data_IF_186907848477
#
_entry.id   IF_186907848477
#
_cell.length_a   1.000
_cell.length_b   1.000
_cell.length_c   1.000
_cell.angle_alpha   90.00
_cell.angle_beta   90.00
_cell.angle_gamma   90.00
#
_symmetry.space_group_name_H-M   'P 1'
#
loop_
_entity.id
_entity.type
_entity.pdbx_description
1 polymer ?
2 non-polymer ?
3 non-polymer ?
4 non-polymer ?
5 non-polymer ?
6 non-polymer ?
7 water ?
#
# COMPACT_ATOMS: atom_id res chain seq x y z
N UNK A 1 19.78 5.78 -12.53
CA UNK A 1 20.77 5.97 -11.46
C UNK A 1 20.05 6.25 -10.13
N UNK A 2 19.96 7.52 -9.73
CA UNK A 2 19.27 7.89 -8.50
C UNK A 2 17.76 7.83 -8.69
N UNK A 3 17.03 7.85 -7.55
CA UNK A 3 15.61 7.48 -7.56
C UNK A 3 14.76 8.43 -8.39
N UNK A 4 14.96 9.74 -8.23
CA UNK A 4 14.13 10.68 -8.98
C UNK A 4 14.33 10.53 -10.47
N UNK A 5 15.51 10.07 -10.90
CA UNK A 5 15.77 9.79 -12.31
C UNK A 5 15.08 8.51 -12.76
N UNK A 6 15.23 7.45 -11.96
CA UNK A 6 14.58 6.17 -12.24
C UNK A 6 13.07 6.32 -12.36
N UNK A 7 12.46 7.19 -11.55
CA UNK A 7 11.04 7.48 -11.66
C UNK A 7 10.65 8.01 -13.04
N UNK A 8 11.55 8.77 -13.68
CA UNK A 8 11.21 9.40 -14.95
C UNK A 8 11.55 8.47 -16.11
N UNK A 9 12.63 7.72 -15.99
CA UNK A 9 13.11 6.96 -17.13
C UNK A 9 12.99 5.45 -16.98
N UNK A 10 12.62 4.95 -15.79
CA UNK A 10 12.40 3.53 -15.64
C UNK A 10 11.07 3.08 -16.20
N UNK A 11 11.05 1.86 -16.74
CA UNK A 11 9.87 1.35 -17.40
C UNK A 11 9.83 1.79 -18.86
N UNK A 12 8.85 1.29 -19.58
CA UNK A 12 8.63 1.71 -20.96
C UNK A 12 7.34 2.53 -20.96
N UNK A 13 7.51 3.85 -21.13
CA UNK A 13 6.40 4.80 -21.10
C UNK A 13 6.48 5.79 -22.27
N UNK A 14 6.97 5.33 -23.42
CA UNK A 14 6.83 6.08 -24.66
C UNK A 14 6.28 5.13 -25.72
N UNK A 15 5.85 5.71 -26.83
CA UNK A 15 5.36 4.94 -27.97
C UNK A 15 6.53 4.67 -28.93
N UNK A 16 6.87 3.40 -29.10
CA UNK A 16 7.91 3.06 -30.07
C UNK A 16 7.52 3.46 -31.48
N UNK A 17 6.23 3.38 -31.82
CA UNK A 17 5.76 3.59 -33.19
C UNK A 17 5.84 5.06 -33.58
N UNK A 18 5.05 5.93 -32.92
CA UNK A 18 5.05 7.36 -33.26
C UNK A 18 6.13 8.15 -32.52
N UNK A 19 6.71 7.60 -31.45
CA UNK A 19 7.63 8.37 -30.66
C UNK A 19 6.99 9.22 -29.58
N UNK A 20 5.67 9.15 -29.43
CA UNK A 20 4.96 9.93 -28.41
C UNK A 20 5.62 9.75 -27.06
N UNK A 21 5.93 10.87 -26.38
CA UNK A 21 6.70 10.80 -25.14
C UNK A 21 5.89 10.32 -23.95
N UNK A 22 4.59 10.02 -24.15
CA UNK A 22 3.73 9.45 -23.14
C UNK A 22 3.09 8.20 -23.73
N UNK A 23 2.66 7.29 -22.85
CA UNK A 23 2.07 6.01 -23.26
C UNK A 23 0.70 6.24 -23.89
N UNK A 24 0.48 5.81 -25.13
CA UNK A 24 -0.86 5.95 -25.71
C UNK A 24 -1.88 5.16 -24.91
N UNK A 25 -3.12 5.67 -24.90
CA UNK A 25 -4.23 5.05 -24.18
C UNK A 25 -4.95 4.14 -25.16
N UNK A 26 -4.77 2.82 -25.02
CA UNK A 26 -5.37 1.84 -25.92
C UNK A 26 -6.75 1.49 -25.40
N UNK A 27 -7.69 2.39 -25.68
CA UNK A 27 -9.10 2.16 -25.37
C UNK A 27 -9.61 1.18 -26.42
N UNK A 28 -9.28 -0.11 -26.20
CA UNK A 28 -9.51 -1.16 -27.18
C UNK A 28 -9.59 -2.50 -26.46
N UNK A 29 -10.28 -3.46 -27.10
CA UNK A 29 -10.46 -4.79 -26.54
C UNK A 29 -9.89 -5.92 -27.37
N UNK A 30 -9.65 -5.72 -28.66
CA UNK A 30 -9.18 -6.81 -29.50
C UNK A 30 -8.29 -6.26 -30.61
N UNK A 31 -7.51 -7.14 -31.22
CA UNK A 31 -6.41 -6.74 -32.09
C UNK A 31 -6.42 -7.56 -33.37
N UNK A 32 -6.18 -6.87 -34.49
CA UNK A 32 -6.07 -7.54 -35.79
C UNK A 32 -4.96 -8.58 -35.76
N UNK A 33 -5.20 -9.69 -36.46
CA UNK A 33 -4.17 -10.69 -36.69
C UNK A 33 -3.94 -10.77 -38.20
N UNK A 34 -2.66 -10.75 -38.59
CA UNK A 34 -2.35 -10.82 -40.02
C UNK A 34 -2.55 -12.21 -40.57
N UNK A 35 -2.25 -13.22 -39.75
CA UNK A 35 -2.56 -14.62 -40.03
C UNK A 35 -3.04 -15.24 -38.72
N UNK A 36 -3.85 -16.30 -38.84
CA UNK A 36 -4.36 -16.99 -37.66
C UNK A 36 -3.19 -17.39 -36.77
N UNK A 37 -3.09 -16.79 -35.58
CA UNK A 37 -2.08 -17.10 -34.59
C UNK A 37 -0.90 -16.14 -34.53
N UNK A 38 -0.71 -15.32 -35.57
CA UNK A 38 0.40 -14.38 -35.62
C UNK A 38 -0.11 -13.01 -35.13
N UNK A 39 0.30 -12.64 -33.92
CA UNK A 39 -0.02 -11.35 -33.35
C UNK A 39 1.07 -10.36 -33.74
N UNK A 40 0.66 -9.15 -34.13
CA UNK A 40 1.63 -8.15 -34.61
C UNK A 40 2.64 -7.78 -33.54
N UNK A 41 2.18 -7.59 -32.29
CA UNK A 41 3.02 -7.13 -31.20
C UNK A 41 2.72 -7.88 -29.90
N UNK A 42 2.11 -9.05 -29.98
CA UNK A 42 1.82 -9.85 -28.81
C UNK A 42 0.47 -9.60 -28.18
N UNK A 43 -0.38 -8.79 -28.81
CA UNK A 43 -1.69 -8.45 -28.28
C UNK A 43 -2.75 -9.15 -29.11
N UNK A 44 -3.71 -9.76 -28.43
CA UNK A 44 -4.86 -10.40 -29.08
C UNK A 44 -6.19 -10.15 -28.40
N UNK A 45 -6.21 -9.86 -27.09
CA UNK A 45 -7.45 -9.59 -26.36
C UNK A 45 -7.07 -8.83 -25.10
N UNK A 46 -7.78 -7.72 -24.82
CA UNK A 46 -7.29 -6.77 -23.82
C UNK A 46 -7.34 -7.31 -22.40
N UNK A 47 -8.25 -8.24 -22.10
CA UNK A 47 -8.23 -8.86 -20.77
C UNK A 47 -6.91 -9.59 -20.53
N UNK A 48 -6.43 -10.32 -21.54
CA UNK A 48 -5.13 -10.98 -21.42
C UNK A 48 -3.99 -9.97 -21.34
N UNK A 49 -3.94 -9.00 -22.26
CA UNK A 49 -2.92 -7.96 -22.20
C UNK A 49 -3.36 -6.76 -23.02
N UNK A 50 -3.07 -5.57 -22.50
CA UNK A 50 -3.36 -4.29 -23.14
C UNK A 50 -2.10 -3.45 -23.09
N UNK A 51 -1.72 -2.77 -24.19
CA UNK A 51 -0.41 -2.06 -24.19
C UNK A 51 -0.30 -0.94 -23.14
N UNK A 52 -1.39 -0.25 -22.79
CA UNK A 52 -1.31 0.74 -21.72
C UNK A 52 -1.09 0.07 -20.37
N UNK A 53 -1.84 -1.00 -20.10
CA UNK A 53 -1.63 -1.75 -18.86
C UNK A 53 -0.22 -2.31 -18.82
N UNK A 54 0.30 -2.73 -19.98
CA UNK A 54 1.66 -3.25 -20.05
C UNK A 54 2.66 -2.16 -19.64
N UNK A 55 2.41 -0.93 -20.07
CA UNK A 55 3.21 0.20 -19.61
C UNK A 55 3.25 0.31 -18.09
N UNK A 56 2.07 0.36 -17.46
CA UNK A 56 2.10 0.56 -16.01
C UNK A 56 2.73 -0.66 -15.30
N UNK A 57 2.52 -1.86 -15.84
CA UNK A 57 3.13 -3.05 -15.24
C UNK A 57 4.65 -3.00 -15.34
N UNK A 58 5.17 -2.53 -16.48
CA UNK A 58 6.62 -2.39 -16.60
C UNK A 58 7.14 -1.37 -15.59
N UNK A 59 6.36 -0.30 -15.34
CA UNK A 59 6.81 0.70 -14.37
C UNK A 59 6.89 0.10 -12.96
N UNK A 60 5.84 -0.62 -12.53
CA UNK A 60 5.87 -1.13 -11.15
C UNK A 60 6.93 -2.21 -11.00
N UNK A 61 7.14 -3.04 -12.04
CA UNK A 61 8.23 -4.01 -11.98
C UNK A 61 9.57 -3.32 -11.83
N UNK A 62 9.81 -2.25 -12.61
CA UNK A 62 11.09 -1.55 -12.56
C UNK A 62 11.32 -0.88 -11.21
N UNK A 63 10.30 -0.19 -10.69
CA UNK A 63 10.45 0.56 -9.45
C UNK A 63 10.65 -0.36 -8.23
N UNK A 64 10.14 -1.59 -8.28
CA UNK A 64 10.33 -2.54 -7.19
C UNK A 64 11.46 -3.51 -7.47
N UNK A 65 12.27 -3.26 -8.50
CA UNK A 65 13.37 -4.15 -8.92
C UNK A 65 12.90 -5.58 -9.10
N UNK A 66 11.70 -5.75 -9.66
CA UNK A 66 11.19 -7.04 -10.05
C UNK A 66 11.32 -7.25 -11.54
N UNK A 67 10.76 -8.39 -11.99
CA UNK A 67 10.74 -8.69 -13.41
C UNK A 67 9.35 -8.69 -14.01
N UNK A 68 8.31 -8.76 -13.19
CA UNK A 68 6.95 -8.92 -13.68
C UNK A 68 6.02 -8.01 -12.92
N UNK A 69 5.16 -7.30 -13.66
CA UNK A 69 4.16 -6.44 -13.08
C UNK A 69 2.77 -6.86 -13.50
N UNK A 70 1.80 -6.59 -12.62
CA UNK A 70 0.39 -6.92 -12.84
C UNK A 70 -0.46 -5.79 -12.31
N UNK A 71 -1.37 -5.28 -13.14
CA UNK A 71 -2.29 -4.21 -12.74
C UNK A 71 -3.70 -4.75 -12.61
N UNK A 72 -4.30 -4.53 -11.44
CA UNK A 72 -5.64 -4.99 -11.11
C UNK A 72 -6.56 -3.80 -10.88
N UNK A 73 -7.86 -4.07 -10.90
CA UNK A 73 -8.87 -3.01 -10.82
C UNK A 73 -8.95 -2.36 -9.45
N UNK A 74 -8.24 -2.87 -8.45
CA UNK A 74 -8.17 -2.25 -7.13
C UNK A 74 -7.06 -2.94 -6.35
N UNK A 75 -6.70 -2.34 -5.22
CA UNK A 75 -5.80 -3.01 -4.30
C UNK A 75 -6.35 -4.34 -3.78
N UNK A 76 -7.63 -4.37 -3.38
CA UNK A 76 -8.16 -5.65 -2.91
C UNK A 76 -8.28 -6.66 -4.05
N UNK A 77 -8.38 -6.21 -5.30
CA UNK A 77 -8.36 -7.16 -6.41
C UNK A 77 -6.97 -7.80 -6.56
N UNK A 78 -5.91 -7.01 -6.37
CA UNK A 78 -4.56 -7.56 -6.38
C UNK A 78 -4.33 -8.50 -5.21
N UNK A 79 -4.81 -8.12 -4.02
CA UNK A 79 -4.67 -8.97 -2.84
C UNK A 79 -5.41 -10.28 -3.05
N UNK A 80 -6.63 -10.21 -3.60
CA UNK A 80 -7.40 -11.42 -3.88
C UNK A 80 -6.68 -12.32 -4.88
N UNK A 81 -6.14 -11.73 -5.95
CA UNK A 81 -5.39 -12.52 -6.94
C UNK A 81 -4.23 -13.25 -6.28
N UNK A 82 -3.54 -12.58 -5.34
CA UNK A 82 -2.41 -13.22 -4.66
C UNK A 82 -2.90 -14.35 -3.75
N UNK A 83 -3.99 -14.13 -3.01
CA UNK A 83 -4.54 -15.16 -2.13
C UNK A 83 -5.01 -16.37 -2.94
N UNK A 84 -5.47 -16.13 -4.18
CA UNK A 84 -5.93 -17.23 -5.02
C UNK A 84 -4.78 -18.05 -5.58
N UNK A 85 -3.52 -17.72 -5.26
CA UNK A 85 -2.42 -18.65 -5.48
C UNK A 85 -2.55 -19.92 -4.63
N UNK A 86 -3.41 -19.92 -3.63
CA UNK A 86 -3.55 -21.04 -2.69
C UNK A 86 -4.79 -21.87 -3.01
N UNK A 87 -4.87 -23.05 -2.37
CA UNK A 87 -5.98 -23.98 -2.49
C UNK A 87 -6.70 -24.11 -1.16
N UNK A 88 -7.94 -24.65 -1.21
CA UNK A 88 -8.62 -25.12 -0.01
C UNK A 88 -7.67 -25.94 0.86
N UNK A 89 -7.64 -25.60 2.15
CA UNK A 89 -6.82 -26.29 3.12
C UNK A 89 -5.50 -25.61 3.40
N UNK A 90 -5.07 -24.69 2.54
CA UNK A 90 -3.85 -23.94 2.76
C UNK A 90 -4.08 -22.86 3.82
N UNK A 91 -2.99 -22.47 4.47
CA UNK A 91 -3.03 -21.56 5.61
C UNK A 91 -2.15 -20.35 5.38
N UNK A 92 -2.61 -19.17 5.83
CA UNK A 92 -1.88 -17.91 5.69
C UNK A 92 -1.63 -17.31 7.06
N UNK A 93 -0.41 -16.82 7.28
CA UNK A 93 -0.07 -16.01 8.45
C UNK A 93 -0.03 -14.56 8.01
N UNK A 94 -0.76 -13.69 8.71
CA UNK A 94 -0.77 -12.27 8.42
C UNK A 94 -0.48 -11.49 9.71
N UNK A 95 -0.07 -10.23 9.57
CA UNK A 95 0.11 -9.40 10.77
C UNK A 95 -1.25 -9.11 11.39
N UNK A 96 -1.25 -8.89 12.72
CA UNK A 96 -2.50 -8.92 13.48
C UNK A 96 -3.43 -7.78 13.10
N UNK A 97 -2.89 -6.66 12.64
CA UNK A 97 -3.70 -5.47 12.38
C UNK A 97 -3.75 -5.13 10.89
N UNK A 98 -4.02 -6.12 10.03
CA UNK A 98 -4.04 -5.86 8.59
C UNK A 98 -5.14 -4.87 8.26
N UNK A 99 -5.01 -4.26 7.08
CA UNK A 99 -6.03 -3.39 6.54
C UNK A 99 -7.41 -4.07 6.62
N UNK A 100 -8.41 -3.30 7.06
CA UNK A 100 -9.75 -3.85 7.21
C UNK A 100 -10.26 -4.59 5.98
N UNK A 101 -9.97 -4.07 4.78
CA UNK A 101 -10.42 -4.74 3.58
C UNK A 101 -9.76 -6.10 3.39
N UNK A 102 -8.49 -6.21 3.77
CA UNK A 102 -7.79 -7.48 3.69
C UNK A 102 -8.39 -8.47 4.70
N UNK A 103 -8.60 -8.01 5.94
CA UNK A 103 -9.22 -8.85 6.96
C UNK A 103 -10.59 -9.33 6.51
N UNK A 104 -11.40 -8.42 5.95
CA UNK A 104 -12.75 -8.75 5.51
C UNK A 104 -12.72 -9.76 4.37
N UNK A 105 -11.89 -9.50 3.35
CA UNK A 105 -11.78 -10.45 2.24
C UNK A 105 -11.39 -11.83 2.74
N UNK A 106 -10.41 -11.90 3.65
CA UNK A 106 -9.93 -13.20 4.09
C UNK A 106 -10.96 -13.91 4.95
N UNK A 107 -11.51 -13.23 5.97
CA UNK A 107 -12.38 -13.93 6.91
C UNK A 107 -13.82 -14.04 6.44
N UNK A 108 -14.22 -13.32 5.39
CA UNK A 108 -15.60 -13.39 4.93
C UNK A 108 -15.75 -13.94 3.52
N UNK A 109 -14.68 -14.00 2.73
CA UNK A 109 -14.76 -14.57 1.38
C UNK A 109 -13.90 -15.84 1.33
N UNK A 110 -12.59 -15.70 1.44
CA UNK A 110 -11.71 -16.82 1.15
C UNK A 110 -11.78 -17.92 2.20
N UNK A 111 -12.24 -17.60 3.41
CA UNK A 111 -12.45 -18.62 4.42
C UNK A 111 -13.55 -19.59 4.00
N UNK A 112 -14.53 -19.11 3.23
CA UNK A 112 -15.55 -19.99 2.68
C UNK A 112 -14.98 -20.91 1.60
N UNK A 113 -13.78 -20.64 1.11
CA UNK A 113 -13.13 -21.50 0.13
C UNK A 113 -12.09 -22.41 0.77
N UNK A 114 -12.13 -22.54 2.09
CA UNK A 114 -11.22 -23.44 2.78
C UNK A 114 -9.84 -22.90 2.99
N UNK A 115 -9.58 -21.64 2.66
CA UNK A 115 -8.30 -21.04 3.01
C UNK A 115 -8.36 -20.59 4.47
N UNK A 116 -7.37 -21.00 5.25
CA UNK A 116 -7.32 -20.74 6.69
C UNK A 116 -6.34 -19.62 6.98
N UNK A 117 -6.67 -18.76 7.94
CA UNK A 117 -5.86 -17.60 8.25
C UNK A 117 -5.66 -17.46 9.75
N UNK A 118 -4.46 -17.01 10.14
CA UNK A 118 -4.19 -16.56 11.51
C UNK A 118 -3.53 -15.19 11.48
N UNK A 119 -4.03 -14.29 12.33
CA UNK A 119 -3.49 -12.94 12.47
C UNK A 119 -2.67 -12.89 13.74
N UNK A 120 -1.35 -12.73 13.60
CA UNK A 120 -0.45 -12.79 14.74
C UNK A 120 0.39 -11.51 14.79
N UNK A 121 1.02 -11.28 15.94
CA UNK A 121 1.79 -10.06 16.09
C UNK A 121 3.17 -10.29 15.48
N UNK A 122 3.33 -9.86 14.23
CA UNK A 122 4.59 -10.06 13.52
C UNK A 122 5.69 -9.09 13.94
N UNK A 123 5.41 -8.14 14.85
CA UNK A 123 6.48 -7.24 15.29
C UNK A 123 7.59 -8.01 16.00
N UNK A 124 7.29 -9.20 16.54
CA UNK A 124 8.29 -10.19 16.93
C UNK A 124 8.20 -11.37 15.94
N UNK A 125 9.26 -11.57 15.13
CA UNK A 125 9.18 -12.57 14.05
C UNK A 125 9.08 -14.00 14.57
N UNK A 126 9.53 -14.26 15.79
CA UNK A 126 9.35 -15.60 16.34
C UNK A 126 7.87 -15.92 16.56
N UNK A 127 7.00 -14.90 16.59
CA UNK A 127 5.58 -15.21 16.61
C UNK A 127 5.12 -15.77 15.27
N UNK A 128 5.77 -15.35 14.17
CA UNK A 128 5.54 -16.00 12.90
C UNK A 128 5.98 -17.45 12.97
N UNK A 129 7.19 -17.69 13.50
CA UNK A 129 7.71 -19.06 13.52
C UNK A 129 6.80 -19.98 14.35
N UNK A 130 6.27 -19.49 15.48
CA UNK A 130 5.33 -20.32 16.24
C UNK A 130 4.02 -20.53 15.48
N UNK A 131 3.54 -19.51 14.76
CA UNK A 131 2.26 -19.65 14.09
C UNK A 131 2.29 -20.61 12.91
N UNK A 132 3.47 -21.04 12.46
CA UNK A 132 3.56 -21.87 11.26
C UNK A 132 2.96 -23.25 11.55
N UNK A 133 1.98 -23.63 10.74
CA UNK A 133 1.34 -24.94 10.75
C UNK A 133 1.90 -25.80 9.63
N UNK A 134 1.70 -27.12 9.69
CA UNK A 134 2.09 -27.95 8.54
C UNK A 134 1.39 -27.55 7.25
N UNK A 135 0.22 -26.89 7.32
CA UNK A 135 -0.50 -26.44 6.14
C UNK A 135 -0.18 -25.01 5.69
N UNK A 136 0.72 -24.30 6.37
CA UNK A 136 0.95 -22.90 6.02
C UNK A 136 1.67 -22.81 4.68
N UNK A 137 1.13 -22.00 3.75
CA UNK A 137 1.76 -21.80 2.46
C UNK A 137 2.16 -20.36 2.18
N UNK A 138 1.66 -19.39 2.94
CA UNK A 138 1.88 -17.99 2.63
C UNK A 138 2.06 -17.17 3.90
N UNK A 139 2.97 -16.21 3.84
CA UNK A 139 3.16 -15.18 4.86
C UNK A 139 2.91 -13.83 4.21
N UNK A 140 1.95 -13.06 4.75
CA UNK A 140 1.48 -11.78 4.21
C UNK A 140 1.63 -10.72 5.29
N UNK A 141 2.47 -9.71 5.07
CA UNK A 141 2.68 -8.66 6.07
C UNK A 141 2.55 -7.28 5.42
N UNK A 142 1.97 -6.35 6.17
CA UNK A 142 2.01 -4.92 5.88
C UNK A 142 3.03 -4.27 6.80
N UNK A 143 3.85 -3.38 6.26
CA UNK A 143 4.66 -2.61 7.20
C UNK A 143 5.00 -1.24 6.61
N UNK A 144 4.67 -0.14 7.30
CA UNK A 144 3.96 -0.15 8.60
C UNK A 144 2.45 -0.30 8.43
N UNK A 145 1.76 -0.71 9.49
CA UNK A 145 0.34 -1.04 9.44
C UNK A 145 -0.52 0.18 9.74
N UNK A 146 -1.84 0.00 9.62
CA UNK A 146 -2.83 1.05 9.83
C UNK A 146 -3.79 0.69 10.95
N UNK A 147 -4.11 1.64 11.86
CA UNK A 147 -3.63 3.03 11.90
C UNK A 147 -2.52 3.30 12.91
N UNK A 148 -1.90 2.28 13.48
CA UNK A 148 -0.94 2.47 14.55
C UNK A 148 0.51 2.33 14.10
N UNK A 149 0.72 2.07 12.81
CA UNK A 149 2.03 2.01 12.15
C UNK A 149 3.00 1.09 12.87
N UNK A 150 2.56 -0.14 13.09
CA UNK A 150 3.44 -1.19 13.61
C UNK A 150 4.36 -1.66 12.48
N UNK A 151 5.64 -1.82 12.82
CA UNK A 151 6.69 -2.16 11.88
C UNK A 151 7.01 -3.64 12.00
N UNK A 152 7.13 -4.33 10.87
CA UNK A 152 7.54 -5.73 10.85
C UNK A 152 8.84 -5.84 10.07
N UNK A 153 9.79 -6.61 10.60
CA UNK A 153 11.08 -6.85 9.96
C UNK A 153 10.88 -7.64 8.66
N UNK A 154 11.10 -6.99 7.53
CA UNK A 154 10.82 -7.60 6.23
C UNK A 154 11.84 -8.69 5.92
N UNK A 155 13.11 -8.44 6.23
CA UNK A 155 14.15 -9.36 5.79
C UNK A 155 14.12 -10.65 6.61
N UNK A 156 13.88 -10.56 7.92
CA UNK A 156 13.69 -11.78 8.71
C UNK A 156 12.42 -12.52 8.32
N UNK A 157 11.38 -11.77 7.93
CA UNK A 157 10.17 -12.41 7.43
C UNK A 157 10.46 -13.22 6.16
N UNK A 158 11.28 -12.65 5.27
CA UNK A 158 11.67 -13.36 4.06
C UNK A 158 12.50 -14.59 4.37
N UNK A 159 13.43 -14.50 5.32
CA UNK A 159 14.22 -15.67 5.69
C UNK A 159 13.34 -16.77 6.26
N UNK A 160 12.44 -16.43 7.19
CA UNK A 160 11.52 -17.41 7.74
C UNK A 160 10.72 -18.08 6.63
N UNK A 161 10.18 -17.27 5.71
CA UNK A 161 9.37 -17.81 4.62
C UNK A 161 10.20 -18.73 3.72
N UNK A 162 11.44 -18.33 3.41
CA UNK A 162 12.29 -19.16 2.56
C UNK A 162 12.58 -20.49 3.24
N UNK A 163 12.88 -20.46 4.53
CA UNK A 163 13.25 -21.67 5.24
C UNK A 163 12.06 -22.63 5.41
N UNK A 164 10.84 -22.11 5.50
CA UNK A 164 9.68 -22.99 5.69
C UNK A 164 8.86 -23.19 4.41
N UNK A 165 9.36 -22.74 3.25
CA UNK A 165 8.64 -22.96 2.01
C UNK A 165 7.39 -22.15 1.82
N UNK A 166 7.36 -20.93 2.34
CA UNK A 166 6.20 -20.05 2.25
C UNK A 166 6.40 -19.03 1.13
N UNK A 167 5.32 -18.73 0.41
CA UNK A 167 5.32 -17.53 -0.44
C UNK A 167 5.24 -16.33 0.48
N UNK A 168 6.25 -15.46 0.42
CA UNK A 168 6.21 -14.22 1.20
C UNK A 168 5.66 -13.07 0.36
N UNK A 169 4.75 -12.30 0.96
CA UNK A 169 4.07 -11.15 0.36
C UNK A 169 4.16 -9.95 1.30
N UNK A 170 4.47 -8.79 0.74
CA UNK A 170 4.42 -7.53 1.48
C UNK A 170 3.47 -6.58 0.77
N UNK A 171 2.50 -6.07 1.53
CA UNK A 171 1.67 -4.95 1.11
C UNK A 171 2.49 -3.70 1.39
N UNK A 172 3.07 -3.11 0.33
CA UNK A 172 4.00 -2.00 0.45
C UNK A 172 3.35 -0.65 0.15
N UNK A 173 2.02 -0.56 0.34
CA UNK A 173 1.27 0.64 0.00
C UNK A 173 1.78 1.87 0.75
N UNK A 174 1.94 1.74 2.06
CA UNK A 174 2.22 2.90 2.91
C UNK A 174 3.60 3.50 2.64
N UNK A 175 4.57 2.69 2.21
CA UNK A 175 5.92 3.18 2.01
C UNK A 175 6.19 3.63 0.57
N UNK A 176 5.52 3.00 -0.43
CA UNK A 176 5.73 3.17 -1.87
C UNK A 176 7.07 2.58 -2.27
N UNK A 177 7.29 2.26 -3.55
CA UNK A 177 8.64 1.80 -3.97
C UNK A 177 9.71 2.85 -3.80
N UNK A 178 9.34 4.10 -3.54
CA UNK A 178 10.34 5.14 -3.40
C UNK A 178 11.19 4.93 -2.15
N UNK A 179 10.62 4.34 -1.10
CA UNK A 179 11.28 4.26 0.20
C UNK A 179 11.59 2.85 0.67
N UNK A 180 10.94 1.84 0.12
CA UNK A 180 11.02 0.47 0.66
C UNK A 180 10.83 -0.51 -0.49
N UNK A 181 11.76 -1.46 -0.64
CA UNK A 181 11.71 -2.41 -1.75
C UNK A 181 11.77 -3.84 -1.22
N UNK A 182 10.61 -4.42 -0.88
CA UNK A 182 10.59 -5.77 -0.30
C UNK A 182 11.27 -6.83 -1.17
N UNK A 183 11.16 -6.74 -2.49
CA UNK A 183 11.77 -7.76 -3.35
C UNK A 183 13.28 -7.79 -3.16
N UNK A 184 13.87 -6.65 -2.83
CA UNK A 184 15.30 -6.59 -2.60
C UNK A 184 15.71 -7.27 -1.30
N UNK A 185 14.76 -7.43 -0.37
CA UNK A 185 15.02 -8.06 0.92
C UNK A 185 14.59 -9.53 0.95
N UNK A 186 14.37 -10.14 -0.22
CA UNK A 186 14.08 -11.56 -0.32
C UNK A 186 12.61 -11.93 -0.42
N UNK A 187 11.71 -10.95 -0.37
CA UNK A 187 10.28 -11.22 -0.47
C UNK A 187 9.93 -11.72 -1.88
N UNK A 188 8.96 -12.63 -1.96
CA UNK A 188 8.55 -13.18 -3.24
C UNK A 188 7.67 -12.19 -4.02
N UNK A 189 6.67 -11.60 -3.36
CA UNK A 189 5.66 -10.77 -4.03
C UNK A 189 5.49 -9.47 -3.24
N UNK A 190 5.45 -8.34 -3.96
CA UNK A 190 5.13 -7.05 -3.36
C UNK A 190 3.87 -6.52 -4.04
N UNK A 191 2.98 -5.89 -3.28
CA UNK A 191 1.75 -5.35 -3.85
C UNK A 191 1.46 -3.98 -3.26
N UNK A 192 0.53 -3.28 -3.92
CA UNK A 192 0.16 -1.90 -3.60
C UNK A 192 -1.31 -1.67 -3.92
N UNK A 193 -1.98 -0.90 -3.06
CA UNK A 193 -3.13 -0.12 -3.50
C UNK A 193 -2.56 1.10 -4.24
N UNK A 194 -2.56 1.05 -5.57
CA UNK A 194 -2.11 2.23 -6.32
C UNK A 194 -3.09 3.38 -6.20
N UNK A 195 -4.26 3.12 -5.60
CA UNK A 195 -5.26 4.13 -5.27
C UNK A 195 -4.68 5.23 -4.40
N UNK A 196 -3.64 4.88 -3.64
CA UNK A 196 -3.11 5.80 -2.64
C UNK A 196 -1.95 6.60 -3.25
N UNK A 197 -0.74 6.43 -2.74
CA UNK A 197 0.40 7.27 -3.12
C UNK A 197 0.86 7.20 -4.58
N UNK A 198 0.80 6.01 -5.18
CA UNK A 198 1.38 5.83 -6.52
C UNK A 198 0.62 6.66 -7.54
N UNK A 199 -0.70 6.46 -7.65
CA UNK A 199 -1.51 7.36 -8.46
C UNK A 199 -1.48 8.77 -7.91
N UNK A 200 -1.64 8.90 -6.58
CA UNK A 200 -1.28 10.10 -5.86
C UNK A 200 -2.21 11.28 -6.00
N UNK A 201 -3.29 11.16 -6.78
CA UNK A 201 -4.17 12.29 -7.08
C UNK A 201 -5.64 11.98 -6.78
N UNK A 202 -5.91 10.94 -5.98
CA UNK A 202 -7.26 10.56 -5.55
C UNK A 202 -8.21 10.40 -6.72
N UNK A 203 -7.71 9.86 -7.82
CA UNK A 203 -8.57 9.75 -9.00
C UNK A 203 -8.43 8.43 -9.75
N UNK A 204 -7.77 7.43 -9.18
CA UNK A 204 -7.70 6.09 -9.75
C UNK A 204 -7.84 5.09 -8.61
N UNK A 205 -8.71 4.10 -8.79
CA UNK A 205 -8.76 2.92 -7.93
C UNK A 205 -8.06 1.79 -8.68
N UNK A 206 -6.94 1.30 -8.13
CA UNK A 206 -6.07 0.37 -8.84
C UNK A 206 -5.21 -0.41 -7.85
N UNK A 207 -4.81 -1.61 -8.26
CA UNK A 207 -3.82 -2.39 -7.53
C UNK A 207 -2.64 -2.74 -8.42
N UNK A 208 -1.46 -2.83 -7.81
CA UNK A 208 -0.25 -3.22 -8.55
C UNK A 208 0.48 -4.33 -7.80
N UNK A 209 0.94 -5.35 -8.53
CA UNK A 209 1.71 -6.47 -8.00
C UNK A 209 3.01 -6.60 -8.78
N UNK A 210 4.12 -6.87 -8.08
CA UNK A 210 5.39 -7.10 -8.75
C UNK A 210 6.09 -8.30 -8.14
N UNK A 211 6.81 -9.02 -8.99
CA UNK A 211 7.57 -10.18 -8.54
C UNK A 211 8.75 -10.40 -9.46
N UNK A 212 9.79 -11.04 -8.92
CA UNK A 212 10.92 -11.50 -9.70
C UNK A 212 10.85 -13.00 -10.01
N UNK A 213 9.89 -13.70 -9.44
CA UNK A 213 9.78 -15.14 -9.57
C UNK A 213 8.98 -15.49 -10.81
N UNK A 214 9.63 -16.16 -11.78
CA UNK A 214 8.99 -16.49 -13.05
C UNK A 214 7.76 -17.36 -12.87
N UNK A 215 7.85 -18.38 -11.98
CA UNK A 215 6.74 -19.31 -11.86
C UNK A 215 5.56 -18.67 -11.13
N UNK A 216 5.85 -17.88 -10.08
CA UNK A 216 4.78 -17.10 -9.45
C UNK A 216 4.18 -16.11 -10.43
N UNK A 217 5.00 -15.49 -11.28
CA UNK A 217 4.47 -14.55 -12.26
C UNK A 217 3.54 -15.27 -13.24
N UNK A 218 3.91 -16.48 -13.66
CA UNK A 218 3.05 -17.27 -14.53
C UNK A 218 1.72 -17.61 -13.87
N UNK A 219 1.74 -17.94 -12.57
CA UNK A 219 0.49 -18.25 -11.87
C UNK A 219 -0.36 -16.99 -11.67
N UNK A 220 0.27 -15.86 -11.34
CA UNK A 220 -0.47 -14.60 -11.21
C UNK A 220 -1.10 -14.20 -12.54
N UNK A 221 -0.35 -14.37 -13.65
CA UNK A 221 -0.90 -14.04 -14.96
C UNK A 221 -2.09 -14.93 -15.30
N UNK A 222 -1.99 -16.23 -15.01
CA UNK A 222 -3.13 -17.11 -15.25
C UNK A 222 -4.34 -16.70 -14.42
N UNK A 223 -4.11 -16.36 -13.14
CA UNK A 223 -5.24 -15.96 -12.30
C UNK A 223 -5.87 -14.68 -12.83
N UNK A 224 -5.03 -13.69 -13.18
CA UNK A 224 -5.53 -12.45 -13.77
C UNK A 224 -6.36 -12.72 -15.02
N UNK A 225 -5.86 -13.54 -15.93
CA UNK A 225 -6.60 -13.75 -17.16
C UNK A 225 -7.90 -14.53 -16.91
N UNK A 226 -7.91 -15.43 -15.91
CA UNK A 226 -9.09 -16.27 -15.70
C UNK A 226 -10.18 -15.60 -14.87
N UNK A 227 -9.80 -14.78 -13.87
CA UNK A 227 -10.78 -14.13 -13.02
C UNK A 227 -11.03 -12.65 -13.36
N UNK A 228 -10.12 -12.00 -14.08
CA UNK A 228 -10.44 -10.82 -14.84
C UNK A 228 -10.52 -9.50 -14.11
N UNK A 229 -9.89 -9.39 -12.93
CA UNK A 229 -9.87 -8.12 -12.22
C UNK A 229 -8.79 -7.18 -12.71
N UNK A 230 -8.81 -6.85 -14.03
CA UNK A 230 -7.74 -6.11 -14.71
C UNK A 230 -7.99 -4.60 -14.61
N UNK A 231 -6.90 -3.83 -14.53
CA UNK A 231 -7.01 -2.39 -14.62
C UNK A 231 -7.27 -1.97 -16.07
N UNK A 232 -8.19 -1.03 -16.25
CA UNK A 232 -8.49 -0.50 -17.57
C UNK A 232 -7.41 0.43 -18.12
N UNK A 233 -7.45 0.71 -19.42
CA UNK A 233 -6.34 1.46 -20.02
C UNK A 233 -6.27 2.92 -19.58
N UNK A 234 -7.41 3.60 -19.43
CA UNK A 234 -7.37 4.99 -18.95
C UNK A 234 -6.79 5.08 -17.54
N UNK A 235 -7.18 4.16 -16.65
CA UNK A 235 -6.64 4.15 -15.28
C UNK A 235 -5.16 3.79 -15.26
N UNK A 236 -4.74 2.85 -16.12
CA UNK A 236 -3.30 2.56 -16.24
C UNK A 236 -2.54 3.80 -16.69
N UNK A 237 -3.10 4.56 -17.64
CA UNK A 237 -2.44 5.79 -18.07
C UNK A 237 -2.32 6.78 -16.91
N UNK A 238 -3.42 7.01 -16.19
CA UNK A 238 -3.36 7.98 -15.09
C UNK A 238 -2.41 7.52 -13.99
N UNK A 239 -2.23 6.20 -13.81
CA UNK A 239 -1.23 5.69 -12.87
C UNK A 239 0.19 6.03 -13.30
N UNK A 240 0.53 5.72 -14.56
CA UNK A 240 1.84 6.11 -15.10
C UNK A 240 2.09 7.61 -14.87
N UNK A 241 1.09 8.43 -15.22
CA UNK A 241 1.27 9.87 -15.11
C UNK A 241 1.49 10.29 -13.65
N UNK A 242 0.69 9.74 -12.73
CA UNK A 242 0.85 10.11 -11.34
C UNK A 242 2.18 9.65 -10.77
N UNK A 243 2.63 8.45 -11.16
CA UNK A 243 3.88 7.92 -10.60
C UNK A 243 5.06 8.80 -10.96
N UNK A 244 5.00 9.48 -12.13
CA UNK A 244 6.07 10.45 -12.47
C UNK A 244 6.48 11.37 -11.30
N UNK A 245 5.53 11.87 -10.51
CA UNK A 245 5.84 12.80 -9.44
C UNK A 245 5.95 12.14 -8.06
N UNK A 246 6.01 10.80 -7.99
CA UNK A 246 6.00 10.11 -6.71
C UNK A 246 7.13 10.60 -5.80
N UNK A 247 8.34 10.73 -6.34
CA UNK A 247 9.47 11.13 -5.51
C UNK A 247 9.31 12.53 -4.95
N UNK A 248 9.02 13.50 -5.82
CA UNK A 248 8.82 14.87 -5.37
C UNK A 248 7.74 14.94 -4.30
N UNK A 249 6.63 14.21 -4.51
CA UNK A 249 5.52 14.24 -3.56
C UNK A 249 5.90 13.58 -2.23
N UNK A 250 6.49 12.37 -2.29
CA UNK A 250 6.90 11.70 -1.05
C UNK A 250 7.91 12.54 -0.27
N UNK A 251 8.79 13.27 -0.94
CA UNK A 251 9.79 14.04 -0.20
C UNK A 251 9.16 15.28 0.44
N UNK A 252 8.27 15.98 -0.28
CA UNK A 252 7.50 17.04 0.37
C UNK A 252 6.74 16.51 1.58
N UNK A 253 6.06 15.37 1.40
CA UNK A 253 5.28 14.77 2.47
C UNK A 253 6.18 14.44 3.67
N UNK A 254 7.39 13.94 3.41
CA UNK A 254 8.30 13.56 4.49
C UNK A 254 8.79 14.77 5.28
N UNK A 255 9.13 15.88 4.58
CA UNK A 255 9.49 17.11 5.29
C UNK A 255 8.35 17.55 6.22
N UNK A 256 7.12 17.58 5.67
CA UNK A 256 5.98 17.96 6.49
C UNK A 256 5.74 16.97 7.64
N UNK A 257 5.92 15.68 7.40
CA UNK A 257 5.71 14.67 8.45
C UNK A 257 6.63 14.96 9.63
N UNK A 258 7.92 15.23 9.36
CA UNK A 258 8.88 15.49 10.44
C UNK A 258 8.45 16.70 11.27
N UNK A 259 8.10 17.81 10.59
CA UNK A 259 7.73 19.01 11.36
C UNK A 259 6.41 18.81 12.12
N UNK A 260 5.44 18.15 11.49
CA UNK A 260 4.16 17.94 12.15
C UNK A 260 4.35 17.09 13.40
N UNK A 261 5.25 16.09 13.35
CA UNK A 261 5.49 15.23 14.50
C UNK A 261 6.15 16.01 15.64
N UNK A 262 7.13 16.87 15.34
CA UNK A 262 7.67 17.73 16.42
C UNK A 262 6.55 18.54 17.08
N UNK A 263 5.68 19.14 16.26
CA UNK A 263 4.56 19.90 16.81
C UNK A 263 3.67 19.01 17.69
N UNK A 264 3.27 17.84 17.18
CA UNK A 264 2.34 16.98 17.91
C UNK A 264 2.93 16.54 19.23
N UNK A 265 4.21 16.16 19.24
CA UNK A 265 4.83 15.75 20.49
C UNK A 265 4.86 16.90 21.50
N UNK A 266 5.07 18.13 21.01
CA UNK A 266 5.13 19.27 21.93
C UNK A 266 3.76 19.73 22.43
N UNK A 267 2.69 19.48 21.69
CA UNK A 267 1.40 20.07 22.04
C UNK A 267 0.79 19.38 23.26
N UNK A 268 0.15 20.14 24.17
CA UNK A 268 -0.40 19.52 25.39
C UNK A 268 -1.74 18.84 25.18
N UNK A 269 -2.45 19.09 24.09
CA UNK A 269 -3.71 18.41 23.81
C UNK A 269 -3.52 17.08 23.12
N UNK A 270 -2.27 16.68 22.88
CA UNK A 270 -1.93 15.45 22.17
C UNK A 270 -1.19 14.54 23.13
N UNK A 271 -1.60 13.27 23.17
CA UNK A 271 -0.92 12.29 24.00
C UNK A 271 0.03 11.45 23.16
N UNK A 272 -0.29 10.17 22.99
CA UNK A 272 0.59 9.30 22.21
C UNK A 272 0.54 9.64 20.72
N UNK A 273 1.71 9.60 20.09
CA UNK A 273 1.86 9.78 18.64
C UNK A 273 2.43 8.49 18.07
N UNK A 274 1.84 8.00 16.98
CA UNK A 274 2.27 6.77 16.32
C UNK A 274 2.84 7.09 14.94
N UNK A 275 4.13 6.83 14.77
CA UNK A 275 4.83 6.94 13.50
C UNK A 275 6.19 6.26 13.63
N UNK A 276 6.68 5.58 12.58
CA UNK A 276 7.95 4.83 12.71
C UNK A 276 9.18 5.73 12.81
N UNK A 277 9.05 7.03 12.51
CA UNK A 277 10.18 7.96 12.65
C UNK A 277 10.49 8.28 14.10
N UNK A 278 9.52 8.15 15.01
CA UNK A 278 9.77 8.40 16.43
C UNK A 278 10.70 7.33 16.99
N UNK A 279 11.77 7.76 17.66
CA UNK A 279 12.83 6.82 18.04
C UNK A 279 12.37 5.80 19.07
N UNK A 280 11.41 6.17 19.94
CA UNK A 280 10.87 5.27 20.94
C UNK A 280 9.87 4.27 20.36
N UNK A 281 9.60 4.34 19.06
CA UNK A 281 8.61 3.48 18.42
C UNK A 281 9.15 2.07 18.26
N UNK A 282 8.34 1.08 18.58
CA UNK A 282 8.74 -0.31 18.45
C UNK A 282 9.25 -0.60 17.04
N UNK A 283 10.43 -1.23 16.95
CA UNK A 283 11.08 -1.59 15.68
C UNK A 283 11.42 -0.36 14.84
N UNK A 284 11.65 0.80 15.47
CA UNK A 284 12.16 1.96 14.75
C UNK A 284 13.46 1.62 14.02
N UNK A 285 14.38 0.94 14.73
CA UNK A 285 15.66 0.54 14.14
C UNK A 285 15.43 -0.34 12.91
N UNK A 286 14.48 -1.26 13.01
CA UNK A 286 14.13 -2.15 11.89
C UNK A 286 13.62 -1.34 10.70
N UNK A 287 12.67 -0.43 10.95
CA UNK A 287 12.18 0.39 9.86
C UNK A 287 13.32 1.12 9.18
N UNK A 288 14.19 1.76 9.97
CA UNK A 288 15.30 2.50 9.39
C UNK A 288 16.21 1.59 8.58
N UNK A 289 16.34 0.32 9.00
CA UNK A 289 17.17 -0.62 8.26
C UNK A 289 16.54 -1.05 6.94
N UNK A 290 15.21 -1.04 6.83
CA UNK A 290 14.56 -1.56 5.63
C UNK A 290 13.91 -0.49 4.75
N UNK A 291 13.93 0.77 5.18
CA UNK A 291 13.36 1.87 4.40
C UNK A 291 14.26 3.08 4.57
N UNK A 292 14.32 3.94 3.55
CA UNK A 292 15.10 5.17 3.67
C UNK A 292 14.21 6.42 3.67
N UNK A 293 12.99 6.26 4.14
CA UNK A 293 12.12 7.40 4.34
C UNK A 293 10.89 6.91 5.08
N UNK A 294 9.85 7.74 5.07
CA UNK A 294 8.70 7.48 5.92
C UNK A 294 7.40 7.57 5.16
N UNK A 295 6.40 6.86 5.66
CA UNK A 295 5.04 7.06 5.21
C UNK A 295 4.54 8.41 5.70
N UNK A 296 3.49 8.90 5.02
CA UNK A 296 2.81 10.14 5.40
C UNK A 296 1.65 9.97 6.35
N UNK A 297 1.31 8.73 6.72
CA UNK A 297 0.23 8.44 7.67
C UNK A 297 0.77 8.62 9.09
N UNK A 298 0.11 9.45 9.88
CA UNK A 298 0.41 9.66 11.29
C UNK A 298 -0.87 9.48 12.07
N UNK A 299 -0.78 8.83 13.23
CA UNK A 299 -1.90 8.77 14.18
C UNK A 299 -1.48 9.37 15.51
N UNK A 300 -2.43 10.03 16.18
CA UNK A 300 -2.15 10.60 17.48
C UNK A 300 -3.43 10.67 18.29
N UNK A 301 -3.27 10.67 19.61
CA UNK A 301 -4.39 10.72 20.54
C UNK A 301 -4.71 12.16 20.92
N UNK A 302 -5.98 12.55 20.77
CA UNK A 302 -6.52 13.67 21.55
C UNK A 302 -7.43 13.05 22.60
N UNK A 303 -8.12 13.88 23.38
CA UNK A 303 -8.69 13.39 24.65
C UNK A 303 -9.91 12.48 24.44
N UNK A 304 -10.78 12.78 23.49
CA UNK A 304 -12.03 12.03 23.37
C UNK A 304 -12.64 12.28 21.99
N UNK A 305 -13.87 11.80 21.80
CA UNK A 305 -14.53 11.95 20.51
C UNK A 305 -14.85 13.42 20.21
N UNK A 306 -15.29 14.18 21.23
CA UNK A 306 -15.65 15.58 21.04
C UNK A 306 -14.43 16.41 20.66
N UNK A 307 -13.29 16.15 21.30
CA UNK A 307 -12.04 16.81 20.92
C UNK A 307 -11.63 16.48 19.49
N UNK A 308 -11.82 15.22 19.06
CA UNK A 308 -11.50 14.84 17.68
C UNK A 308 -12.39 15.59 16.69
N UNK A 309 -13.69 15.66 16.97
CA UNK A 309 -14.60 16.36 16.08
C UNK A 309 -14.27 17.85 16.01
N UNK A 310 -13.94 18.46 17.15
CA UNK A 310 -13.55 19.88 17.16
C UNK A 310 -12.27 20.09 16.37
N UNK A 311 -11.30 19.20 16.53
CA UNK A 311 -10.06 19.27 15.75
C UNK A 311 -10.36 19.30 14.27
N UNK A 312 -11.20 18.37 13.81
CA UNK A 312 -11.50 18.29 12.38
C UNK A 312 -12.19 19.56 11.89
N UNK A 313 -13.11 20.11 12.70
CA UNK A 313 -13.82 21.30 12.23
C UNK A 313 -13.01 22.58 12.33
N UNK A 314 -11.93 22.60 13.11
CA UNK A 314 -11.12 23.80 13.28
C UNK A 314 -9.97 23.94 12.28
N UNK A 315 -9.67 22.92 11.49
CA UNK A 315 -8.57 23.00 10.53
C UNK A 315 -9.04 23.65 9.23
N UNK A 316 -8.12 24.35 8.56
CA UNK A 316 -8.43 24.89 7.24
C UNK A 316 -7.93 24.01 6.08
N UNK A 317 -6.79 23.34 6.25
CA UNK A 317 -6.15 22.60 5.17
C UNK A 317 -6.23 21.08 5.34
N UNK A 318 -7.00 20.58 6.31
CA UNK A 318 -7.16 19.14 6.47
C UNK A 318 -8.58 18.74 6.05
N UNK A 319 -8.66 17.86 5.05
CA UNK A 319 -9.91 17.44 4.41
C UNK A 319 -10.43 16.14 5.04
N UNK A 320 -11.70 16.15 5.43
CA UNK A 320 -12.34 14.97 6.00
C UNK A 320 -12.84 14.10 4.85
N UNK A 321 -12.10 13.02 4.56
CA UNK A 321 -12.47 12.05 3.54
C UNK A 321 -11.82 10.71 3.88
N UNK A 322 -12.24 9.66 3.17
CA UNK A 322 -11.61 8.32 3.32
C UNK A 322 -10.37 8.24 2.42
N UNK A 323 -9.62 7.14 2.50
CA UNK A 323 -8.40 6.84 1.72
C UNK A 323 -7.22 7.68 2.24
N UNK A 324 -6.07 7.59 1.57
CA UNK A 324 -4.80 8.29 1.94
C UNK A 324 -3.98 8.55 0.67
N UNK A 325 -2.81 9.16 0.79
CA UNK A 325 -1.99 9.37 -0.40
C UNK A 325 -2.50 10.40 -1.39
N UNK A 326 -3.32 11.35 -0.97
CA UNK A 326 -3.76 12.40 -1.88
C UNK A 326 -2.70 13.51 -1.97
N UNK A 327 -2.93 14.46 -2.90
CA UNK A 327 -2.13 15.70 -2.83
C UNK A 327 -2.63 16.55 -1.66
N UNK A 328 -3.92 16.43 -1.34
CA UNK A 328 -4.49 17.08 -0.16
C UNK A 328 -4.13 16.29 1.10
N UNK A 329 -4.11 16.98 2.23
CA UNK A 329 -3.90 16.36 3.52
C UNK A 329 -5.26 15.90 4.05
N UNK A 330 -5.38 14.63 4.40
CA UNK A 330 -6.65 14.03 4.79
C UNK A 330 -6.67 13.73 6.28
N UNK A 331 -7.84 13.85 6.90
CA UNK A 331 -7.97 13.65 8.34
C UNK A 331 -9.18 12.76 8.59
N UNK A 332 -9.09 11.95 9.65
CA UNK A 332 -10.13 10.98 9.93
C UNK A 332 -10.04 10.50 11.37
N UNK A 333 -11.12 9.89 11.84
CA UNK A 333 -11.21 9.31 13.16
C UNK A 333 -11.55 7.84 13.00
N UNK A 334 -10.54 6.96 13.05
CA UNK A 334 -10.80 5.52 12.82
C UNK A 334 -11.98 4.94 13.60
N UNK A 335 -12.12 5.27 14.89
CA UNK A 335 -13.20 4.69 15.67
C UNK A 335 -14.58 5.06 15.15
N UNK A 336 -14.71 6.16 14.40
CA UNK A 336 -15.99 6.55 13.82
C UNK A 336 -16.13 6.20 12.35
N UNK A 337 -15.04 5.86 11.67
CA UNK A 337 -15.06 5.71 10.22
C UNK A 337 -14.66 4.30 9.77
N UNK A 338 -13.43 3.88 10.00
CA UNK A 338 -12.99 2.58 9.50
C UNK A 338 -13.22 1.47 10.50
N UNK A 339 -13.26 1.76 11.80
CA UNK A 339 -13.32 0.74 12.83
C UNK A 339 -14.60 0.78 13.65
N UNK A 340 -15.63 1.46 13.15
CA UNK A 340 -16.87 1.57 13.92
C UNK A 340 -17.62 0.25 14.06
N UNK A 341 -17.23 -0.78 13.29
CA UNK A 341 -17.84 -2.10 13.43
C UNK A 341 -17.40 -2.77 14.72
N UNK A 342 -16.16 -2.58 15.11
CA UNK A 342 -15.60 -3.25 16.29
C UNK A 342 -16.24 -2.65 17.54
N UNK A 343 -16.67 -3.47 18.50
CA UNK A 343 -17.19 -2.92 19.76
C UNK A 343 -16.17 -2.00 20.41
N UNK A 344 -16.69 -0.98 21.11
CA UNK A 344 -15.85 0.11 21.58
C UNK A 344 -14.82 -0.36 22.59
N UNK A 345 -15.17 -1.34 23.44
CA UNK A 345 -14.22 -1.81 24.46
C UNK A 345 -13.05 -2.55 23.82
N UNK A 346 -13.30 -3.23 22.70
CA UNK A 346 -12.24 -3.93 21.98
C UNK A 346 -11.40 -2.95 21.16
N UNK A 347 -12.03 -1.89 20.64
CA UNK A 347 -11.28 -0.78 20.06
C UNK A 347 -10.32 -0.18 21.08
N UNK A 348 -10.83 0.10 22.28
CA UNK A 348 -9.99 0.63 23.35
C UNK A 348 -8.83 -0.31 23.66
N UNK A 349 -9.12 -1.62 23.78
CA UNK A 349 -8.05 -2.56 24.11
C UNK A 349 -6.97 -2.53 23.04
N UNK A 350 -7.35 -2.41 21.77
CA UNK A 350 -6.37 -2.41 20.69
C UNK A 350 -5.61 -1.10 20.55
N UNK A 351 -6.08 -0.02 21.16
CA UNK A 351 -5.45 1.28 21.03
C UNK A 351 -6.18 2.25 20.13
N UNK A 352 -7.25 1.81 19.47
CA UNK A 352 -8.11 2.67 18.67
C UNK A 352 -9.08 3.39 19.59
N UNK A 353 -8.57 4.36 20.35
CA UNK A 353 -9.39 5.12 21.28
C UNK A 353 -10.38 6.02 20.52
N UNK A 354 -11.33 6.58 21.27
CA UNK A 354 -12.32 7.46 20.66
C UNK A 354 -11.69 8.76 20.14
N UNK A 355 -10.56 9.16 20.70
CA UNK A 355 -9.88 10.38 20.31
C UNK A 355 -8.63 10.15 19.48
N UNK A 356 -8.53 8.97 18.86
CA UNK A 356 -7.42 8.71 17.95
C UNK A 356 -7.71 9.34 16.60
N UNK A 357 -6.87 10.28 16.19
CA UNK A 357 -6.96 10.95 14.90
C UNK A 357 -5.88 10.38 13.99
N UNK A 358 -6.25 10.13 12.74
CA UNK A 358 -5.28 9.77 11.71
C UNK A 358 -5.26 10.86 10.64
N UNK A 359 -4.07 11.38 10.35
CA UNK A 359 -3.87 12.27 9.23
C UNK A 359 -3.01 11.56 8.20
N UNK A 360 -3.30 11.83 6.93
CA UNK A 360 -2.48 11.48 5.78
C UNK A 360 -1.92 12.79 5.23
N UNK A 361 -0.63 13.05 5.49
CA UNK A 361 -0.01 14.31 5.09
C UNK A 361 0.02 14.41 3.57
N UNK A 362 -0.41 15.57 3.06
CA UNK A 362 -0.38 15.88 1.64
C UNK A 362 0.82 16.74 1.28
N UNK A 363 0.71 17.48 0.19
CA UNK A 363 1.86 18.20 -0.33
C UNK A 363 1.68 19.72 -0.19
N UNK A 364 0.78 20.17 0.69
CA UNK A 364 0.68 21.60 0.98
C UNK A 364 1.97 22.09 1.61
N UNK A 365 2.07 23.41 1.76
CA UNK A 365 3.26 23.97 2.40
C UNK A 365 3.42 23.44 3.82
N UNK A 366 4.65 23.11 4.19
CA UNK A 366 4.92 22.48 5.49
C UNK A 366 4.48 23.39 6.65
N UNK A 367 4.87 24.67 6.60
CA UNK A 367 4.50 25.57 7.68
C UNK A 367 3.00 25.73 7.78
N UNK A 368 2.31 25.81 6.64
CA UNK A 368 0.85 25.90 6.70
C UNK A 368 0.25 24.67 7.38
N UNK A 369 0.72 23.47 7.05
CA UNK A 369 0.16 22.26 7.66
C UNK A 369 0.42 22.23 9.17
N UNK A 370 1.66 22.54 9.56
CA UNK A 370 2.02 22.58 10.98
C UNK A 370 1.18 23.63 11.72
N UNK A 371 1.17 24.88 11.24
CA UNK A 371 0.45 25.96 11.91
C UNK A 371 -1.03 25.70 11.98
N UNK A 372 -1.62 25.22 10.89
CA UNK A 372 -3.05 24.93 10.87
C UNK A 372 -3.41 23.89 11.92
N UNK A 373 -2.69 22.75 11.92
CA UNK A 373 -3.02 21.71 12.90
C UNK A 373 -2.79 22.23 14.31
N UNK A 374 -1.76 23.05 14.51
CA UNK A 374 -1.46 23.55 15.85
C UNK A 374 -2.55 24.48 16.36
N UNK A 375 -3.01 25.42 15.53
CA UNK A 375 -4.07 26.33 16.00
C UNK A 375 -5.37 25.56 16.25
N UNK A 376 -5.65 24.55 15.41
CA UNK A 376 -6.82 23.70 15.66
C UNK A 376 -6.69 22.98 17.00
N UNK A 377 -5.48 22.52 17.33
CA UNK A 377 -5.27 21.84 18.62
C UNK A 377 -5.32 22.82 19.77
N UNK A 378 -4.93 24.07 19.53
CA UNK A 378 -5.04 25.13 20.53
C UNK A 378 -6.50 25.42 20.87
N UNK A 379 -7.43 25.16 19.93
CA UNK A 379 -8.83 25.31 20.34
C UNK A 379 -9.33 24.19 21.26
N UNK A 380 -8.50 23.22 21.62
CA UNK A 380 -8.94 22.17 22.54
C UNK A 380 -8.52 22.50 23.97
X LIG B 1 16.35 2.49 -14.72
X LIG B 1 16.65 3.78 -14.94
X LIG B 1 15.90 4.50 -16.01
X LIG B 1 17.62 4.43 -14.20
X LIG B 1 17.88 5.75 -14.46
X LIG B 1 18.31 3.75 -13.21
X LIG B 1 19.36 4.42 -12.39
X LIG B 1 17.99 2.37 -12.98
X LIG B 1 17.01 1.81 -13.78
X LIG B 1 18.69 1.54 -11.96
X LIG B 1 18.02 1.63 -10.69
X LIG B 1 18.60 0.81 -9.44
X LIG B 1 18.24 -0.66 -9.59
X LIG B 1 20.10 0.99 -9.43
X LIG B 1 17.99 1.38 -8.18
X LIG C 1 -9.23 -5.88 11.79
X LIG C 1 -10.22 -5.01 11.10
X LIG C 1 -11.46 -5.51 10.75
X LIG C 1 -12.14 -4.46 10.20
X LIG C 1 -11.26 -3.27 10.23
X LIG C 1 -11.35 -1.83 9.81
X LIG C 1 -13.50 -4.49 9.63
X LIG C 1 -10.42 -7.80 13.01
X LIG C 1 -10.92 -8.08 14.27
X LIG C 1 -10.84 -6.61 16.38
X LIG C 1 -10.43 -5.38 16.88
X LIG C 1 -9.78 -4.49 16.01
X LIG C 1 -9.54 -4.80 14.68
X LIG C 1 -9.96 -6.03 14.20
X LIG C 1 -10.61 -6.93 15.06
X LIG C 1 -9.84 -6.59 12.95
X LIG C 1 -10.09 -3.66 10.81
X LIG C 1 -14.26 -5.42 9.99
X LIG C 1 -13.88 -3.62 8.82
X LIG C 1 -9.19 -2.80 16.59
X LIG D 1 -23.28 3.26 19.00
X LIG D 1 -22.34 2.24 18.36
X LIG D 1 -21.12 1.97 19.22
X LIG D 1 -19.86 2.12 18.40
X LIG D 1 -21.22 0.55 19.79
X LIG D 1 -20.05 0.29 20.70
X LIG D 1 -23.73 3.03 20.15
X LIG D 1 -23.56 4.28 18.35
X LIG D 1 -19.80 1.63 17.25
X LIG D 1 -18.90 2.75 18.94
X LIG D 1 -20.19 0.51 21.93
X LIG D 1 -18.99 -0.15 20.20
X LIG D 1 -21.07 2.89 20.32
X LIG E 1 13.30 -13.84 -5.10
X LIG F 1 11.36 5.08 -19.80
X LIG G 1 13.32 -10.26 15.94
X LIG G 1 13.68 -10.46 17.28
X LIG G 1 11.80 -9.88 15.94
X LIG G 1 11.38 -9.37 17.15
X LIG G 1 11.57 -8.90 14.73
X LIG G 1 11.69 -7.54 15.13
X LIG H 1 3.01 -8.60 -25.56
X LIG H 1 2.76 -9.96 -25.36
X LIG H 1 3.47 -8.03 -24.19
X LIG H 1 3.82 -6.69 -24.27
X LIG H 1 2.28 -8.33 -23.19
X LIG H 1 2.61 -7.78 -21.92
X LIG I 1 6.42 -20.62 -4.63
X LIG I 1 5.61 -21.78 -4.36
X LIG I 1 7.71 -20.61 -3.72
X LIG I 1 8.15 -19.33 -3.42
X LIG I 1 7.37 -21.44 -2.42
X LIG I 1 8.43 -21.25 -1.53
#
# INVERSE_FOLDING_TARGET
SNKKTKLIHGGHTTDDYTGAVTTPIYQTSTYLQDDIGDLRQGYEYSRTANPTRSSVESVIATLENGKHGFAFSSGVAAISAVVMLLDKGDHIILNSDVYGGTYRALTKVFTRFGIEVDFVDTTHTDSIVQAIRPTTKMLFIETPSNPLLRVTDIKKSAEIAKEHGLISVVDNTFMTPYYQNPLDLGIDIVLHSATKYLGGHSDVVAGLVATSDDKLAERLAFISNSTGGILGPQDSYLLVRGIKTLGLRMEQINRSVIEIIKMLQAHPAVQQVFHPSIESHLNHDVHMAQADGHTGVIAFEVKNTESAKQLIKATSYYTLAESLGAVESLISVPALMTHASIPADIRAKEGITDGLVRISVGIEDTEDLVDDLKQALDTL
PLP N1 C2 C2A C3 O3 C4 C4A C5 C6 C5A O4P P O1P O2P O3P
YXA C10 C11 C12 C13 C14 C16 C17 C2 C3 C4 C5 C6 C7 C8 C9 N1 O15 O18 O19 BR
FLC CAC CA CB CBC CG CGC OA1 OA2 OB1 OB2 OG1 OG2 OHB
NA NA
NA NA
GOL C1 O1 C2 O2 C3 O3
GOL C1 O1 C2 O2 C3 O3
GOL C1 O1 C2 O2 C3 O3
#
